data_IF_081181291943
#
_entry.id   IF_081181291943
#
_cell.length_a   1.000
_cell.length_b   1.000
_cell.length_c   1.000
_cell.angle_alpha   90.00
_cell.angle_beta   90.00
_cell.angle_gamma   90.00
#
_symmetry.space_group_name_H-M   'P 1'
#
loop_
_entity.id
_entity.type
_entity.pdbx_description
1 polymer ?
#
# COMPACT_ATOMS: atom_id res chain seq x y z
N UNK A 1 -7.97 5.45 10.46
CA UNK A 1 -7.25 5.13 9.79
C UNK A 1 -6.22 3.87 9.54
N UNK A 2 -6.91 2.83 8.19
CA UNK A 2 -6.17 1.68 8.82
C UNK A 2 -5.55 1.48 7.15
N UNK A 3 -4.11 1.63 6.92
CA UNK A 3 -3.97 1.51 5.79
C UNK A 3 -2.71 -0.06 5.56
N UNK A 4 -2.81 -0.35 4.11
CA UNK A 4 -2.12 -1.72 4.66
C UNK A 4 -1.71 -2.09 2.83
N UNK A 5 -0.75 -3.04 2.93
CA UNK A 5 -0.05 -3.07 1.32
C UNK A 5 -0.38 -5.07 1.34
N UNK A 6 -1.26 -5.44 0.34
CA UNK A 6 -1.29 -6.65 -0.07
C UNK A 6 -0.88 -7.30 -1.07
N UNK A 7 0.09 -8.47 -1.12
CA UNK A 7 0.61 -9.11 -2.27
C UNK A 7 -0.09 -10.16 -2.38
N UNK A 8 -0.36 -10.45 -3.39
CA UNK A 8 -1.08 -12.04 -3.50
C UNK A 8 -0.26 -13.11 -3.93
N UNK A 9 0.91 -12.91 -4.26
CA UNK A 9 2.50 -14.48 -4.32
C UNK A 9 2.05 -14.21 -2.37
N UNK A 10 2.11 -13.60 -1.48
CA UNK A 10 2.43 -13.43 -0.69
C UNK A 10 1.09 -13.47 0.59
N UNK A 11 0.44 -14.41 -0.33
CA UNK A 11 -1.06 -14.70 0.49
C UNK A 11 -1.76 -13.57 1.57
N UNK A 12 -1.38 -12.31 0.61
CA UNK A 12 -2.06 -10.75 1.25
C UNK A 12 -1.32 -10.39 2.47
N UNK A 13 -0.11 -10.70 2.26
CA UNK A 13 0.82 -10.47 3.26
C UNK A 13 1.47 -9.51 2.58
N UNK A 14 2.12 -8.01 3.51
CA UNK A 14 1.97 -8.08 5.12
C UNK A 14 0.81 -7.41 5.18
N UNK A 15 -0.25 -7.03 4.87
CA UNK A 15 -1.66 -6.70 4.63
C UNK A 15 -1.29 -6.26 6.26
N UNK A 16 -2.46 -6.64 7.21
CA UNK A 16 -2.43 -5.52 8.28
C UNK A 16 -1.16 -5.43 9.28
N UNK A 17 -0.33 -6.31 8.69
CA UNK A 17 1.00 -6.41 9.33
C UNK A 17 1.79 -5.30 8.61
N UNK A 18 1.59 -4.64 7.71
CA UNK A 18 2.10 -3.40 6.77
C UNK A 18 3.62 -2.69 7.96
N UNK A 19 2.95 -2.14 8.72
CA UNK A 19 3.97 -1.10 9.24
C UNK A 19 4.69 -2.31 10.15
N UNK A 20 4.35 -2.94 11.05
CA UNK A 20 5.55 -3.94 11.94
C UNK A 20 6.37 -4.85 11.26
N UNK A 21 6.34 -5.08 9.93
CA UNK A 21 7.36 -5.33 9.10
C UNK A 21 8.37 -4.41 8.94
N UNK A 22 8.24 -3.17 9.58
CA UNK A 22 9.96 -2.15 9.50
C UNK A 22 10.47 -2.37 10.80
N UNK A 23 9.58 -3.65 11.95
CA UNK A 23 9.87 -3.27 12.66
C UNK A 23 9.48 -2.62 14.02
N UNK A 24 10.31 -2.20 15.51
CA UNK A 24 8.99 -1.71 16.35
C UNK A 24 9.23 0.13 16.23
N UNK A 25 10.41 0.48 15.14
CA UNK A 25 10.34 1.58 14.80
C UNK A 25 9.58 2.48 13.23
N UNK A 26 9.15 1.96 12.79
CA UNK A 26 7.99 1.70 11.45
C UNK A 26 9.35 1.80 10.31
N UNK A 27 10.83 1.04 10.23
CA UNK A 27 11.60 1.31 9.29
C UNK A 27 10.85 0.53 8.19
N UNK A 28 10.72 1.71 6.95
CA UNK A 28 9.86 0.62 6.02
C UNK A 28 11.21 0.33 5.01
N UNK A 29 12.39 0.55 5.08
CA UNK A 29 13.64 -0.05 4.01
C UNK A 29 13.64 -0.89 4.67
N UNK A 30 13.52 -1.33 5.98
CA UNK A 30 13.16 -2.59 6.30
C UNK A 30 12.27 -3.64 6.21
N UNK A 31 11.14 -3.25 6.08
CA UNK A 31 9.71 -3.58 5.96
C UNK A 31 10.16 -3.90 4.01
N UNK A 32 10.31 -3.05 3.19
CA UNK A 32 10.47 -3.60 1.88
C UNK A 32 11.43 -4.96 1.65
N UNK A 33 12.90 -4.46 2.38
CA UNK A 33 13.64 -5.41 2.11
C UNK A 33 12.94 -6.90 2.55
N UNK A 34 12.22 -6.82 3.54
CA UNK A 34 11.59 -8.20 4.23
C UNK A 34 10.66 -8.70 3.00
N UNK A 35 9.82 -7.46 2.21
CA UNK A 35 8.83 -8.13 0.97
C UNK A 35 9.69 -8.78 -0.44
N UNK A 36 10.77 -8.21 -0.28
CA UNK A 36 11.94 -8.86 -1.64
C UNK A 36 12.41 -10.16 -1.30
N UNK A 37 12.53 -10.28 0.38
CA UNK A 37 12.74 -11.68 0.97
C UNK A 37 11.98 -12.58 0.54
N UNK A 38 11.06 -11.93 1.20
CA UNK A 38 9.72 -13.23 0.76
C UNK A 38 9.36 -13.29 -0.34
N UNK A 39 9.59 -12.30 -1.10
CA UNK A 39 8.88 -12.71 -2.78
C UNK A 39 9.70 -13.98 -3.43
N UNK A 40 11.20 -13.46 -3.10
CA UNK A 40 12.16 -14.24 -3.24
C UNK A 40 12.05 -16.29 -3.06
N UNK A 41 11.35 -16.10 -1.34
CA UNK A 41 11.60 -17.13 -1.59
C UNK A 41 10.13 -18.07 -1.57
N UNK A 42 9.44 -17.18 -2.08
CA UNK A 42 8.04 -18.32 -2.35
C UNK A 42 8.17 -18.50 -4.41
N UNK A 43 9.15 -17.18 -5.02
CA UNK A 43 9.48 -17.74 -5.92
C UNK A 43 10.60 -17.06 -6.67
N UNK A 44 11.43 -17.93 -7.01
CA UNK A 44 12.62 -17.54 -7.51
C UNK A 44 13.03 -16.27 -8.54
N UNK A 45 12.08 -17.00 -9.45
CA UNK A 45 11.81 -16.00 -10.80
C UNK A 45 10.99 -15.03 -10.75
N UNK A 46 10.38 -14.51 -9.40
CA UNK A 46 9.36 -13.66 -9.24
C UNK A 46 9.50 -11.97 -10.06
N UNK A 47 10.74 -11.77 -9.82
CA UNK A 47 11.39 -10.62 -11.21
C UNK A 47 10.92 -10.49 -12.56
N UNK A 48 10.62 -12.04 -13.09
CA UNK A 48 10.45 -11.86 -14.35
C UNK A 48 8.89 -11.93 -14.37
N UNK A 49 7.81 -12.02 -13.38
CA UNK A 49 6.48 -11.89 -13.36
C UNK A 49 5.60 -10.70 -12.90
N UNK A 50 4.56 -10.29 -13.44
CA UNK A 50 4.08 -9.36 -12.74
C UNK A 50 3.39 -9.78 -11.16
N UNK A 51 3.51 -9.05 -10.49
CA UNK A 51 3.41 -9.53 -8.76
C UNK A 51 2.21 -8.49 -8.20
N UNK A 52 1.03 -9.44 -9.19
CA UNK A 52 0.10 -8.18 -8.38
C UNK A 52 -0.14 -7.70 -6.37
N UNK A 53 -0.32 -6.94 -6.46
CA UNK A 53 -0.57 -6.41 -5.11
C UNK A 53 -1.81 -5.16 -5.44
N UNK A 54 -2.09 -4.38 -3.76
CA UNK A 54 -2.71 -3.77 -3.56
C UNK A 54 -2.88 -2.85 -2.76
N UNK A 55 -3.17 -1.30 -2.48
CA UNK A 55 -2.57 -1.02 -1.27
C UNK A 55 -4.76 -1.08 -0.66
N UNK A 56 -5.11 -1.09 0.26
CA UNK A 56 -6.18 -1.07 0.97
C UNK A 56 -6.08 0.10 2.01
N UNK A 57 -6.81 1.10 2.55
CA UNK A 57 -7.20 1.90 3.08
C UNK A 57 -8.71 1.56 3.66
N UNK A 58 -8.91 1.74 5.14
CA UNK A 58 -9.68 1.47 5.60
C UNK A 58 -10.16 3.26 6.91
N UNK A 59 -11.08 3.71 6.46
CA UNK A 59 -11.63 4.66 7.03
C UNK A 59 -12.73 4.57 7.60
N UNK A 60 -12.87 5.31 9.38
CA UNK A 60 -14.06 5.58 10.03
C UNK A 60 -14.20 6.23 10.86
N UNK A 61 -15.29 6.76 11.07
CA UNK A 61 -15.74 8.15 12.12
C UNK A 61 -16.72 7.35 13.24
N UNK A 62 -16.20 8.01 14.37
CA UNK A 62 -16.72 7.68 15.44
C UNK A 62 -17.19 9.05 15.84
N UNK A 63 -17.89 9.31 17.12
CA UNK A 63 -18.74 10.56 17.55
C UNK A 63 -19.50 9.69 19.15
N UNK A 64 -19.09 10.81 20.15
CA UNK A 64 -19.41 10.19 21.47
C UNK A 64 -18.86 7.85 21.77
N UNK A 65 -17.81 7.65 21.06
CA UNK A 65 -17.47 6.40 21.05
C UNK A 65 -18.37 5.40 20.99
N UNK A 66 -19.48 5.96 19.44
CA UNK A 66 -20.37 5.29 18.58
C UNK A 66 -19.59 5.33 17.23
N UNK A 67 -19.19 4.48 16.99
CA UNK A 67 -19.32 4.42 15.13
C UNK A 67 -20.06 4.63 14.58
N UNK A 68 -19.96 6.12 13.37
CA UNK A 68 -20.69 5.95 12.86
C UNK A 68 -20.83 5.53 11.44
N UNK A 69 -19.54 5.74 10.75
CA UNK A 69 -19.35 4.92 9.36
C UNK A 69 -18.19 4.92 9.44
N UNK A 70 -18.09 3.72 8.47
CA UNK A 70 -16.72 2.51 8.16
C UNK A 70 -16.77 2.60 6.47
N UNK A 71 -15.44 3.33 5.88
CA UNK A 71 -15.41 2.55 4.53
C UNK A 71 -14.03 2.45 4.17
N UNK A 72 -13.98 1.36 2.93
CA UNK A 72 -13.11 0.77 2.84
C UNK A 72 -12.56 1.01 1.26
N UNK A 73 -11.28 1.46 1.01
CA UNK A 73 -11.01 1.46 -0.42
C UNK A 73 -9.71 0.97 -0.84
N UNK A 74 -9.61 0.60 -2.09
CA UNK A 74 -8.20 0.04 -2.54
C UNK A 74 -7.77 0.50 -3.54
N UNK A 75 -6.45 0.23 -4.28
CA UNK A 75 -5.79 0.74 -5.61
C UNK A 75 -4.97 -0.74 -5.52
N UNK A 76 -5.50 -1.37 -6.92
CA UNK A 76 -5.10 -1.81 -7.80
C UNK A 76 -3.57 -1.74 -7.92
N UNK A 77 -2.11 -2.66 -8.24
CA UNK A 77 -1.29 -2.51 -9.10
C UNK A 77 -0.34 -3.35 -8.83
N UNK A 78 1.00 -3.43 -8.80
CA UNK A 78 2.37 -4.16 -9.16
C UNK A 78 3.45 -3.83 -8.27
N UNK A 79 4.60 -4.49 -7.50
CA UNK A 79 5.26 -4.32 -7.08
C UNK A 79 6.80 -4.37 -8.18
N UNK A 80 7.26 -3.36 -7.73
CA UNK A 80 8.34 -2.75 -8.37
C UNK A 80 9.50 -3.96 -8.33
N UNK A 81 10.33 -4.53 -9.35
CA UNK A 81 11.53 -5.10 -8.89
C UNK A 81 12.91 -4.52 -8.49
N UNK A 82 12.26 -3.43 -7.97
CA UNK A 82 13.41 -1.96 -8.04
C UNK A 82 12.49 -1.19 -6.95
N UNK A 83 13.56 -0.80 -5.73
CA UNK A 83 12.87 0.30 -4.87
C UNK A 83 13.60 1.76 -5.86
N UNK A 84 12.25 2.62 -6.11
CA UNK A 84 12.69 3.77 -6.80
C UNK A 84 11.72 5.20 -6.48
N UNK A 85 12.17 6.35 -6.27
CA UNK A 85 11.90 7.10 -5.69
C UNK A 85 11.47 7.37 -4.24
N UNK A 86 11.60 8.74 -4.33
CA UNK A 86 11.86 9.54 -2.27
C UNK A 86 10.00 9.68 -1.95
N UNK A 87 9.44 9.76 -3.16
CA UNK A 87 8.23 10.63 -2.68
C UNK A 87 7.36 9.69 -1.69
N UNK A 88 6.32 10.58 -1.31
CA UNK A 88 5.53 10.02 -0.29
C UNK A 88 5.86 8.93 0.25
N UNK A 89 5.35 7.94 1.25
CA UNK A 89 6.28 7.27 2.64
C UNK A 89 5.37 5.53 2.74
N UNK A 90 6.44 4.50 3.17
CA UNK A 90 6.08 3.74 3.13
C UNK A 90 6.72 2.61 2.29
N UNK A 91 5.75 2.07 1.58
CA UNK A 91 5.93 0.88 0.27
C UNK A 91 5.97 1.73 -0.65
N UNK A 92 5.61 2.92 -1.03
CA UNK A 92 5.60 3.60 -1.95
C UNK A 92 6.68 3.27 -2.98
N UNK A 93 7.32 3.53 -2.75
CA UNK A 93 9.23 3.15 -3.78
C UNK A 93 8.87 1.66 -4.15
N UNK A 94 7.62 1.14 -4.04
CA UNK A 94 7.61 -0.25 -4.76
C UNK A 94 6.74 -0.51 -5.27
N UNK A 95 5.78 0.30 -5.26
CA UNK A 95 4.12 0.08 -5.69
C UNK A 95 4.14 0.72 -7.11
N UNK A 96 3.60 0.05 -7.82
CA UNK A 96 3.50 1.01 -9.27
C UNK A 96 1.87 0.41 -9.41
N UNK A 97 1.06 1.78 -9.14
CA UNK A 97 -0.70 1.69 -9.58
C UNK A 97 -1.07 1.11 -11.16
N UNK A 98 -2.05 0.39 -10.83
CA UNK A 98 -2.79 -0.40 -12.39
C UNK A 98 -2.66 0.80 -13.53
N UNK A 99 -2.21 0.54 -14.94
CA UNK A 99 -2.20 1.88 -15.54
C UNK A 99 -1.04 2.11 -15.60
N UNK A 100 0.01 2.81 -14.42
CA UNK A 100 1.11 3.57 -14.53
C UNK A 100 2.44 2.58 -14.67
N UNK A 101 3.20 3.36 -15.31
CA UNK A 101 4.60 2.73 -15.29
C UNK A 101 5.80 3.04 -13.80
N UNK A 102 5.46 3.94 -13.46
CA UNK A 102 5.96 4.80 -12.35
C UNK A 102 5.64 4.75 -10.44
N UNK A 103 6.23 4.38 -10.19
CA UNK A 103 6.47 4.08 -8.46
C UNK A 103 5.78 5.01 -7.72
N UNK A 104 4.48 4.66 -6.86
CA UNK A 104 4.38 5.74 -6.13
C UNK A 104 5.37 6.78 -5.78
N UNK A 105 6.72 6.23 -5.30
CA UNK A 105 7.75 6.76 -5.00
C UNK A 105 8.48 8.07 -5.80
N UNK A 106 8.12 7.59 -7.00
CA UNK A 106 8.30 8.17 -8.29
C UNK A 106 7.52 9.28 -8.66
N UNK A 107 6.35 9.34 -8.25
CA UNK A 107 5.17 10.46 -8.77
C UNK A 107 5.19 11.60 -8.04
N UNK A 108 4.76 12.69 -8.12
CA UNK A 108 4.58 14.14 -7.39
C UNK A 108 3.69 13.93 -6.70
N UNK A 109 3.76 14.15 -5.68
CA UNK A 109 2.48 14.19 -4.32
C UNK A 109 1.16 14.39 -4.97
N UNK A 110 1.04 15.55 -5.38
CA UNK A 110 0.19 16.05 -6.00
C UNK A 110 -0.59 14.89 -6.66
N UNK A 111 -0.33 14.19 -7.50
CA UNK A 111 -0.67 13.01 -8.46
C UNK A 111 -1.02 11.92 -8.23
N UNK A 112 -0.10 11.69 -7.04
CA UNK A 112 -0.41 10.32 -6.40
C UNK A 112 -1.68 10.78 -5.52
N UNK A 113 -1.90 11.92 -4.78
CA UNK A 113 -3.05 12.00 -3.94
C UNK A 113 -4.62 11.68 -4.99
N UNK A 114 -4.87 12.47 -5.90
CA UNK A 114 -5.92 12.14 -7.02
C UNK A 114 -6.01 10.47 -6.76
N UNK A 115 -4.91 9.63 -6.88
CA UNK A 115 -5.37 8.06 -6.73
C UNK A 115 -4.72 7.19 -6.16
N UNK A 116 -4.44 7.63 -5.08
CA UNK A 116 -4.02 6.69 -4.02
C UNK A 116 -5.48 6.36 -3.30
N UNK A 117 -5.17 5.21 -2.56
CA UNK A 117 -6.30 4.05 -1.63
C UNK A 117 -6.56 5.12 -0.61
N UNK A 118 -5.86 5.81 0.32
CA UNK A 118 -6.45 7.28 0.77
C UNK A 118 -7.98 8.09 0.23
N UNK A 119 -7.05 8.84 -0.67
CA UNK A 119 -7.74 9.89 -1.37
C UNK A 119 -9.43 9.43 -1.63
N UNK A 120 -9.74 7.86 -1.99
CA UNK A 120 -10.44 6.84 -2.79
C UNK A 120 -11.64 6.97 -1.37
N UNK A 121 -10.87 6.30 -0.21
CA UNK A 121 -11.29 6.12 0.68
C UNK A 121 -12.32 7.64 1.49
N UNK A 122 -11.21 8.48 1.94
CA UNK A 122 -11.92 10.13 2.33
C UNK A 122 -13.29 10.30 1.39
N UNK A 123 -13.07 10.09 -0.02
CA UNK A 123 -13.85 10.55 -0.77
C UNK A 123 -15.53 9.80 -0.44
N UNK A 124 -15.26 8.77 -0.17
CA UNK A 124 -16.07 7.79 0.46
C UNK A 124 -16.94 7.96 1.36
N UNK A 125 -15.99 8.75 2.63
CA UNK A 125 -16.19 8.68 3.86
C UNK A 125 -17.13 10.28 3.52
N UNK A 126 -16.86 11.08 2.88
CA UNK A 126 -17.38 12.01 3.27
C UNK A 126 -18.89 11.84 2.62
N UNK A 127 -19.46 11.35 1.90
CA UNK A 127 -20.81 11.11 1.62
C UNK A 127 -21.62 10.73 3.05
N UNK A 128 -20.86 10.79 4.04
CA UNK A 128 -21.47 10.79 5.63
C UNK A 128 -21.25 11.93 6.57
N UNK A 129 -20.60 12.76 6.02
CA UNK A 129 -20.42 14.33 6.40
C UNK A 129 -21.38 15.36 6.01
#
# INVERSE_FOLDING_TARGET
DDSGLEIDLLDKNPGIYSARWGGRHGDFNKAIKRVYRELSKKDKNWKNKKISARFVCALSISYLDKKIACVQSKIEGSISTEFKGTNGFGYDPIFVPKGKKKTFGEMQPAKKYKIDHRYFAFKKLRKFL
#
